data_IF_736599117254
#
_entry.id   IF_736599117254
#
_cell.length_a   1.000
_cell.length_b   1.000
_cell.length_c   1.000
_cell.angle_alpha   90.00
_cell.angle_beta   90.00
_cell.angle_gamma   90.00
#
_symmetry.space_group_name_H-M   'P 1'
#
loop_
_entity.id
_entity.type
_entity.pdbx_description
1 polymer ?
#
# COMPACT_ATOMS: atom_id res chain seq x y z
N UNK A 1 -7.41 3.82 -37.27
CA UNK A 1 -8.68 2.82 -36.40
C UNK A 1 -7.44 3.14 -35.69
N UNK A 2 -7.21 3.15 -34.05
CA UNK A 2 -6.39 3.19 -33.53
C UNK A 2 -7.04 1.60 -32.88
N UNK A 3 -6.45 1.04 -32.66
CA UNK A 3 -6.41 -0.09 -31.59
C UNK A 3 -5.61 0.29 -30.55
N UNK A 4 -6.97 0.53 -29.09
CA UNK A 4 -6.21 0.83 -27.85
C UNK A 4 -6.19 -0.09 -27.40
N UNK A 5 -4.57 -0.49 -27.62
CA UNK A 5 -3.93 -1.45 -26.97
C UNK A 5 -3.95 -1.33 -25.49
N UNK A 6 -4.56 -2.60 -25.05
CA UNK A 6 -4.76 -3.45 -23.19
C UNK A 6 -3.45 -2.48 -22.56
N UNK A 7 -3.80 -1.08 -21.81
CA UNK A 7 -2.50 -1.06 -21.08
C UNK A 7 -2.06 -1.96 -20.21
N UNK A 8 -2.93 -2.95 -19.67
CA UNK A 8 -2.68 -4.36 -18.47
C UNK A 8 -1.45 -4.93 -19.33
N UNK A 9 -1.35 -5.03 -20.65
CA UNK A 9 -1.14 -6.32 -21.07
C UNK A 9 0.92 -6.04 -20.78
N UNK A 10 0.88 -4.94 -20.61
CA UNK A 10 2.13 -4.50 -20.01
C UNK A 10 2.96 -5.06 -19.07
N UNK A 11 1.76 -5.28 -18.33
CA UNK A 11 1.75 -5.78 -16.33
C UNK A 11 2.35 -7.49 -16.67
N UNK A 12 1.56 -7.77 -18.09
CA UNK A 12 2.16 -9.64 -18.33
C UNK A 12 3.76 -9.48 -18.12
N UNK A 13 4.46 -8.76 -18.62
CA UNK A 13 5.88 -8.85 -18.85
C UNK A 13 6.52 -7.78 -18.48
N UNK A 14 6.00 -7.10 -17.44
CA UNK A 14 6.86 -6.34 -16.31
C UNK A 14 8.14 -7.28 -15.56
N UNK A 15 9.24 -6.97 -15.76
CA UNK A 15 9.95 -7.32 -15.03
C UNK A 15 10.33 -6.61 -13.30
N UNK A 16 10.04 -5.52 -13.54
CA UNK A 16 9.61 -4.65 -12.26
C UNK A 16 8.30 -4.00 -12.26
N UNK A 17 8.03 -3.98 -11.26
CA UNK A 17 6.55 -3.93 -10.76
C UNK A 17 7.07 -2.90 -9.98
N UNK A 18 6.39 -1.34 -9.67
CA UNK A 18 5.97 -0.54 -8.20
C UNK A 18 4.45 -0.65 -8.07
N UNK A 19 3.96 -1.46 -6.67
CA UNK A 19 2.38 -1.41 -6.41
C UNK A 19 2.65 -0.85 -5.64
N UNK A 20 1.60 0.48 -5.88
CA UNK A 20 1.03 1.61 -5.00
C UNK A 20 -0.26 1.04 -4.33
N UNK A 21 -0.23 1.37 -3.00
CA UNK A 21 -1.17 0.83 -2.49
C UNK A 21 -1.69 2.41 -1.50
N UNK A 22 -2.73 2.48 -1.71
CA UNK A 22 -3.25 3.57 -0.96
C UNK A 22 -3.86 3.55 0.37
N UNK A 23 -4.02 4.57 1.34
CA UNK A 23 -5.27 4.75 2.53
C UNK A 23 -6.03 3.91 2.80
N UNK A 24 -7.11 3.85 2.01
CA UNK A 24 -8.55 3.14 2.23
C UNK A 24 -8.72 1.72 1.40
N UNK A 25 -7.19 1.33 0.60
CA UNK A 25 -7.17 -0.19 0.86
C UNK A 25 -6.85 -1.04 2.06
N UNK A 26 -5.88 -0.16 2.72
CA UNK A 26 -5.40 -1.31 4.11
C UNK A 26 -5.41 -0.98 4.65
N UNK A 27 -6.24 0.24 5.14
CA UNK A 27 -6.55 0.72 6.90
C UNK A 27 -7.50 0.21 7.85
N UNK A 28 -8.13 -1.12 6.92
CA UNK A 28 -9.60 -1.64 7.51
C UNK A 28 -9.62 -3.26 7.42
N UNK A 29 -8.75 -4.00 6.83
CA UNK A 29 -8.90 -5.25 7.17
C UNK A 29 -7.69 -5.85 6.84
N UNK A 30 -7.08 -6.69 7.98
CA UNK A 30 -5.85 -7.24 7.81
C UNK A 30 -5.92 -8.50 7.13
N UNK A 31 -6.97 -8.76 6.25
CA UNK A 31 -7.08 -10.11 5.28
C UNK A 31 -6.75 -9.40 4.02
N UNK A 32 -7.23 -8.26 3.70
CA UNK A 32 -6.20 -7.43 2.18
C UNK A 32 -4.87 -7.39 2.49
N UNK A 33 -4.10 -7.36 3.51
CA UNK A 33 -2.78 -7.28 3.81
C UNK A 33 -2.39 -8.62 3.23
N UNK A 34 -3.16 -9.17 3.92
CA UNK A 34 -2.39 -11.18 3.40
C UNK A 34 -2.81 -11.64 2.38
N UNK A 35 -3.54 -11.14 1.81
CA UNK A 35 -3.73 -11.27 0.26
C UNK A 35 -2.71 -10.71 -0.50
N UNK A 36 -2.84 -9.09 -0.32
CA UNK A 36 -1.65 -8.83 -1.04
C UNK A 36 0.09 -9.21 -0.88
N UNK A 37 0.01 -9.76 -0.09
CA UNK A 37 1.36 -10.12 0.80
C UNK A 37 1.90 -11.44 -0.40
N UNK A 38 0.54 -12.38 -0.28
CA UNK A 38 0.70 -13.73 -1.29
C UNK A 38 0.66 -13.37 -2.27
N UNK A 39 0.06 -12.20 -3.11
CA UNK A 39 -0.05 -12.23 -4.50
C UNK A 39 1.62 -11.76 -5.11
N UNK A 40 2.03 -10.85 -4.01
CA UNK A 40 3.64 -10.13 -4.07
C UNK A 40 4.72 -11.34 -4.12
N UNK A 41 4.61 -12.37 -3.26
CA UNK A 41 5.17 -13.13 -2.94
C UNK A 41 4.97 -14.70 -4.83
N UNK A 42 3.87 -14.48 -4.97
CA UNK A 42 3.59 -15.36 -6.18
C UNK A 42 4.25 -14.54 -7.11
N UNK A 43 4.41 -13.14 -7.34
CA UNK A 43 5.48 -12.66 -8.29
C UNK A 43 6.92 -12.86 -8.15
N UNK A 44 7.04 -12.60 -6.87
CA UNK A 44 8.31 -13.10 -6.51
C UNK A 44 9.23 -14.34 -7.26
N UNK A 45 8.12 -15.28 -7.01
CA UNK A 45 8.38 -16.99 -7.31
C UNK A 45 8.42 -17.22 -9.42
N UNK A 46 8.24 -15.66 -9.47
CA UNK A 46 8.18 -15.72 -11.25
C UNK A 46 9.69 -14.85 -11.73
N UNK A 47 10.25 -14.87 -10.53
CA UNK A 47 11.39 -13.93 -10.90
C UNK A 47 11.46 -12.37 -10.95
N UNK A 48 10.14 -11.85 -10.26
CA UNK A 48 9.82 -10.19 -10.82
C UNK A 48 10.37 -9.78 -9.60
N UNK A 49 10.83 -8.70 -9.96
CA UNK A 49 11.24 -7.39 -8.68
C UNK A 49 9.79 -6.39 -8.61
N UNK A 50 9.39 -6.92 -7.06
CA UNK A 50 8.17 -6.04 -6.97
C UNK A 50 8.75 -4.78 -5.80
N UNK A 51 8.33 -3.78 -5.72
CA UNK A 51 8.44 -2.72 -4.37
C UNK A 51 7.06 -2.11 -4.46
N UNK A 52 7.03 -2.76 -3.34
CA UNK A 52 5.74 -1.99 -2.46
C UNK A 52 5.59 -0.78 -2.21
N UNK A 53 4.84 0.02 -2.16
CA UNK A 53 4.95 1.77 -1.78
C UNK A 53 3.20 1.67 -0.97
N UNK A 54 3.35 1.26 0.27
CA UNK A 54 1.89 1.65 1.17
C UNK A 54 1.95 2.93 1.97
N UNK A 55 0.37 3.73 1.61
CA UNK A 55 -0.23 4.38 3.02
C UNK A 55 -0.38 3.58 4.01
N UNK A 56 -1.38 4.68 5.04
CA UNK A 56 -2.06 3.99 5.95
C UNK A 56 -0.83 4.26 7.51
N UNK A 57 0.57 4.48 7.51
CA UNK A 57 1.11 4.52 8.58
C UNK A 57 0.31 6.00 9.80
N UNK A 58 -0.12 6.97 9.29
CA UNK A 58 -1.32 8.23 10.06
C UNK A 58 -2.10 7.14 10.37
N UNK A 59 -2.98 6.73 9.55
CA UNK A 59 -4.41 5.98 10.01
C UNK A 59 -3.88 5.26 10.91
N UNK A 60 -3.07 4.12 10.74
CA UNK A 60 -2.56 2.92 11.65
C UNK A 60 -2.50 3.54 13.19
N UNK A 61 -1.53 4.78 13.22
CA UNK A 61 -1.20 5.29 14.20
C UNK A 61 -1.10 6.17 15.19
N UNK A 62 -2.73 7.03 15.06
CA UNK A 62 -3.31 7.95 15.43
C UNK A 62 -3.82 6.96 16.75
N UNK A 63 -4.48 6.01 16.74
CA UNK A 63 -5.20 5.32 17.11
C UNK A 63 -4.50 5.01 18.63
N UNK A 64 -3.45 4.45 17.96
CA UNK A 64 -2.65 3.85 19.01
C UNK A 64 -1.96 5.35 20.07
N UNK A 65 -1.97 6.25 19.83
CA UNK A 65 -1.78 7.63 20.23
C UNK A 65 -2.75 7.83 21.34
N UNK A 66 -3.75 7.18 21.13
CA UNK A 66 -5.61 7.72 21.89
C UNK A 66 -5.53 8.81 21.34
N UNK A 67 -5.25 9.75 20.25
CA UNK A 67 -6.14 10.45 19.59
C UNK A 67 -7.81 9.87 19.52
N UNK A 68 -8.92 11.09 19.67
CA UNK A 68 -10.41 10.52 19.29
C UNK A 68 -10.70 10.24 17.91
N UNK A 69 -9.94 11.57 17.16
CA UNK A 69 -9.81 11.53 16.03
C UNK A 69 -8.62 11.88 15.17
N UNK A 70 -8.55 11.46 13.73
CA UNK A 70 -7.64 11.56 13.16
C UNK A 70 -6.86 13.68 13.65
N UNK A 71 -6.03 13.31 13.11
CA UNK A 71 -5.16 14.85 13.78
C UNK A 71 -5.21 15.73 12.37
N UNK A 72 -5.06 16.88 12.69
CA UNK A 72 -4.97 18.00 11.81
C UNK A 72 -3.69 19.03 11.80
N UNK A 73 -2.95 19.04 12.93
CA UNK A 73 -1.56 19.72 13.10
C UNK A 73 -0.77 18.62 12.76
N UNK A 74 0.68 19.30 11.88
CA UNK A 74 1.85 18.71 11.67
C UNK A 74 2.38 18.00 12.43
N UNK A 75 2.80 18.14 13.87
CA UNK A 75 3.07 17.65 14.83
C UNK A 75 2.27 16.44 15.12
N UNK A 76 1.42 16.39 15.34
CA UNK A 76 0.34 14.92 15.35
C UNK A 76 0.58 14.08 14.18
N UNK A 77 0.28 14.71 12.97
CA UNK A 77 0.41 14.40 11.94
C UNK A 77 1.48 13.16 11.86
N UNK A 78 2.80 13.93 12.33
CA UNK A 78 3.98 13.09 12.34
C UNK A 78 4.23 11.82 13.21
N UNK A 79 3.51 12.27 14.66
CA UNK A 79 3.53 11.62 15.69
C UNK A 79 2.96 10.26 15.30
N UNK A 80 1.63 10.38 14.62
CA UNK A 80 0.75 9.35 14.06
C UNK A 80 1.67 8.53 13.53
N UNK A 81 2.35 9.55 12.11
CA UNK A 81 2.84 8.45 11.22
C UNK A 81 4.06 7.70 11.40
N UNK A 82 4.66 8.01 12.86
CA UNK A 82 5.97 7.09 13.45
C UNK A 82 5.46 6.38 14.07
N UNK A 83 4.61 6.32 14.96
CA UNK A 83 4.09 5.24 15.68
C UNK A 83 3.07 4.03 14.71
N UNK A 84 2.82 4.34 13.40
CA UNK A 84 1.65 3.78 12.61
C UNK A 84 2.63 3.07 11.86
N UNK A 85 4.20 3.47 11.91
CA UNK A 85 5.07 2.73 10.88
C UNK A 85 5.80 1.70 11.38
N UNK A 86 5.73 1.42 12.70
CA UNK A 86 6.70 0.79 13.96
C UNK A 86 5.95 -0.75 13.75
#
# INVERSE_FOLDING_TARGET
MQEHSNPRAILRDARRIVVKVGSSALATSPERFQALADQIAAQKKKDRSVVLVSSGAIALGWPRLGLPARPTTIARLQAAAATGQS
#
